data_IF_289289712616
#
_entry.id   IF_289289712616
#
_cell.length_a   1.000
_cell.length_b   1.000
_cell.length_c   1.000
_cell.angle_alpha   90.00
_cell.angle_beta   90.00
_cell.angle_gamma   90.00
#
_symmetry.space_group_name_H-M   'P 1'
#
loop_
_entity.id
_entity.type
_entity.pdbx_description
1 polymer ?
#
# COMPACT_ATOMS: atom_id res chain seq x y z
N UNK A 1 16.16 13.04 -14.61
CA UNK A 1 15.61 13.01 -13.41
C UNK A 1 17.09 11.39 -13.28
N UNK A 2 17.25 10.69 -14.12
CA UNK A 2 18.67 9.58 -14.14
C UNK A 2 19.90 10.37 -14.28
N UNK A 3 20.12 11.47 -14.34
CA UNK A 3 21.30 12.57 -14.34
C UNK A 3 21.60 12.38 -12.37
N UNK A 4 20.53 13.53 -12.26
CA UNK A 4 20.80 13.68 -10.95
C UNK A 4 20.47 11.72 -9.55
N UNK A 5 19.98 11.13 -10.49
CA UNK A 5 20.15 9.49 -9.25
C UNK A 5 21.88 9.28 -9.57
N UNK A 6 21.90 9.29 -10.84
CA UNK A 6 23.36 8.88 -10.78
C UNK A 6 24.66 9.91 -9.85
N UNK A 7 24.09 11.03 -10.05
CA UNK A 7 25.64 12.04 -9.47
C UNK A 7 24.93 12.03 -7.26
N UNK A 8 23.80 11.90 -7.36
CA UNK A 8 23.82 11.56 -5.43
C UNK A 8 24.39 9.96 -5.49
N UNK A 9 23.91 9.06 -6.05
CA UNK A 9 24.42 7.57 -5.61
C UNK A 9 25.83 7.90 -5.83
N UNK A 10 26.85 8.14 -6.67
CA UNK A 10 28.30 8.66 -6.50
C UNK A 10 28.77 9.71 -5.39
N UNK A 11 28.23 10.93 -4.96
CA UNK A 11 28.10 11.21 -3.49
C UNK A 11 28.32 10.94 -2.44
N UNK A 12 26.57 9.87 -2.16
CA UNK A 12 26.29 9.28 -0.79
C UNK A 12 26.38 7.87 -0.88
N UNK A 13 27.10 7.62 -1.62
CA UNK A 13 26.90 5.91 -1.72
C UNK A 13 25.53 5.03 -1.84
N UNK A 14 24.51 6.30 -1.58
CA UNK A 14 22.83 5.53 -1.41
C UNK A 14 22.31 5.70 -3.24
N UNK A 15 21.71 4.70 -3.45
CA UNK A 15 20.88 4.95 -4.75
C UNK A 15 19.60 6.23 -4.92
N UNK A 16 19.71 6.89 -6.00
CA UNK A 16 18.98 8.28 -6.23
C UNK A 16 17.63 7.93 -6.03
N UNK A 17 16.53 8.64 -6.45
CA UNK A 17 15.02 8.73 -5.93
C UNK A 17 14.22 10.02 -6.68
N UNK A 18 15.49 10.53 -7.64
CA UNK A 18 15.02 11.31 -8.70
C UNK A 18 14.28 11.24 -9.74
N UNK A 19 14.47 9.86 -9.67
CA UNK A 19 13.39 9.27 -11.15
C UNK A 19 12.35 8.24 -10.91
N UNK A 20 11.40 8.36 -9.31
CA UNK A 20 10.45 7.50 -9.25
C UNK A 20 9.43 7.91 -9.77
N UNK A 21 8.58 6.93 -10.47
CA UNK A 21 7.06 7.02 -11.19
C UNK A 21 6.19 7.01 -9.54
N UNK A 22 5.46 7.51 -9.89
CA UNK A 22 3.93 7.74 -9.15
C UNK A 22 3.12 7.24 -9.56
N UNK A 23 2.51 5.69 -9.06
CA UNK A 23 0.82 5.44 -9.46
C UNK A 23 0.03 6.04 -8.44
N UNK A 24 -1.35 6.76 -8.81
CA UNK A 24 -1.98 6.88 -7.97
C UNK A 24 -3.55 6.45 -8.43
N UNK A 25 -4.66 6.55 -7.76
CA UNK A 25 -5.91 6.72 -8.42
C UNK A 25 -6.31 8.26 -8.76
N UNK A 26 -6.66 8.73 -9.91
CA UNK A 26 -6.78 9.90 -10.05
C UNK A 26 -8.72 10.07 -10.28
N UNK A 27 -9.03 11.02 -9.28
CA UNK A 27 -10.65 11.04 -9.02
C UNK A 27 -11.04 12.40 -10.08
N UNK A 28 -12.24 12.32 -10.75
CA UNK A 28 -12.35 13.44 -11.75
C UNK A 28 -14.18 13.43 -11.65
N UNK A 29 -15.26 14.70 -11.47
CA UNK A 29 -16.25 14.45 -11.93
C UNK A 29 -16.94 15.30 -11.14
N UNK A 30 -18.24 15.33 -10.40
CA UNK A 30 -18.86 15.81 -9.29
C UNK A 30 -19.29 14.14 -8.83
N UNK A 31 -19.96 15.20 -7.17
CA UNK A 31 -19.45 13.59 -5.63
C UNK A 31 -20.54 12.58 -6.29
N UNK A 32 -21.66 13.32 -7.63
CA UNK A 32 -22.86 11.99 -7.84
C UNK A 32 -22.26 10.99 -8.90
N UNK A 33 -21.01 11.56 -9.60
CA UNK A 33 -20.55 10.65 -10.62
C UNK A 33 -19.53 11.12 -10.86
N UNK A 34 -18.36 10.53 -9.43
CA UNK A 34 -16.84 10.21 -9.77
C UNK A 34 -16.39 9.01 -10.92
N UNK A 35 -15.74 9.40 -11.45
CA UNK A 35 -14.90 8.56 -12.66
C UNK A 35 -13.23 8.51 -11.51
N UNK A 36 -13.02 6.91 -11.18
CA UNK A 36 -11.88 6.95 -11.06
C UNK A 36 -10.89 5.99 -12.43
N UNK A 37 -9.39 6.46 -12.10
CA UNK A 37 -8.89 5.90 -12.96
C UNK A 37 -7.58 5.90 -12.51
N UNK A 38 -6.89 4.78 -13.08
CA UNK A 38 -5.23 4.53 -13.04
C UNK A 38 -4.63 5.09 -13.80
N UNK A 39 -3.91 6.02 -13.00
CA UNK A 39 -2.42 6.96 -13.80
C UNK A 39 -1.51 7.16 -12.87
N UNK A 40 -0.52 7.42 -13.90
CA UNK A 40 1.13 7.42 -13.76
C UNK A 40 1.74 8.71 -14.27
N UNK A 41 2.82 9.12 -13.12
CA UNK A 41 3.22 10.79 -13.24
C UNK A 41 4.63 10.61 -12.89
N UNK A 42 5.40 11.25 -13.22
CA UNK A 42 6.71 11.43 -12.60
C UNK A 42 6.86 11.76 -11.06
N UNK A 43 7.56 12.07 -10.33
CA UNK A 43 7.59 12.42 -9.08
C UNK A 43 7.69 14.32 -9.22
N UNK A 44 7.55 14.71 -10.02
CA UNK A 44 7.58 16.52 -10.01
C UNK A 44 5.83 16.92 -10.67
N UNK A 45 5.37 15.63 -10.95
CA UNK A 45 3.96 15.92 -11.67
C UNK A 45 4.31 15.46 -13.51
N UNK A 46 5.06 16.06 -13.84
CA UNK A 46 4.83 15.97 -15.13
C UNK A 46 5.19 14.42 -15.79
N UNK A 47 4.37 14.45 -17.48
CA UNK A 47 4.72 12.96 -18.12
C UNK A 47 3.52 11.94 -17.87
N UNK A 48 2.43 13.31 -16.94
CA UNK A 48 0.95 12.58 -16.45
C UNK A 48 0.35 11.38 -17.29
N UNK A 49 0.12 10.54 -17.31
CA UNK A 49 -0.93 9.30 -18.34
C UNK A 49 -1.83 8.49 -17.22
N UNK A 50 -3.29 8.35 -17.76
CA UNK A 50 -4.16 7.28 -17.51
C UNK A 50 -3.82 5.98 -18.22
N UNK A 51 -3.48 4.77 -17.09
CA UNK A 51 -3.54 3.74 -17.62
C UNK A 51 -4.91 2.47 -17.38
N UNK A 52 -5.87 3.56 -17.40
CA UNK A 52 -7.60 3.24 -17.80
C UNK A 52 -8.18 4.08 -17.89
N UNK A 53 -9.12 3.45 -18.46
CA UNK A 53 -10.51 4.36 -19.13
C UNK A 53 -11.58 5.38 -18.00
N UNK A 54 -11.59 4.26 -16.80
CA UNK A 54 -12.28 4.85 -16.04
C UNK A 54 -13.86 4.26 -16.28
N UNK A 55 -13.95 3.14 -17.34
CA UNK A 55 -15.37 2.31 -17.57
C UNK A 55 -15.28 1.77 -16.14
N UNK A 56 -14.37 1.19 -15.27
CA UNK A 56 -14.69 0.18 -13.95
C UNK A 56 -13.87 1.26 -13.01
N UNK A 57 -14.65 0.96 -11.93
CA UNK A 57 -13.61 1.26 -10.09
C UNK A 57 -12.41 0.81 -10.16
N UNK A 58 -11.11 1.70 -10.34
CA UNK A 58 -10.16 1.46 -10.12
C UNK A 58 -9.47 1.38 -8.23
N UNK A 59 -8.79 0.24 -7.77
CA UNK A 59 -8.48 1.32 -6.43
C UNK A 59 -6.87 0.44 -6.53
N UNK A 60 -6.11 1.09 -5.33
CA UNK A 60 -4.93 0.66 -4.56
C UNK A 60 -4.06 -0.45 -5.68
N UNK A 61 -3.89 0.67 -6.05
CA UNK A 61 -3.11 0.73 -6.95
C UNK A 61 -1.18 0.33 -6.09
N UNK A 62 -0.25 -0.70 -6.86
CA UNK A 62 0.84 -1.21 -6.39
C UNK A 62 2.16 -1.46 -7.81
N UNK A 63 3.07 -0.83 -7.25
CA UNK A 63 4.60 -1.28 -8.08
C UNK A 63 4.81 -2.76 -7.89
N UNK A 64 5.03 -3.44 -8.84
CA UNK A 64 6.57 -4.51 -8.43
C UNK A 64 7.71 -3.49 -8.13
N UNK A 65 8.71 -4.22 -7.19
CA UNK A 65 9.88 -3.73 -7.04
C UNK A 65 10.69 -3.85 -7.92
N UNK A 66 10.93 -4.41 -9.05
CA UNK A 66 11.49 -3.96 -9.91
C UNK A 66 10.62 -2.92 -11.13
N UNK A 67 9.98 -2.15 -10.20
CA UNK A 67 9.25 -1.03 -11.16
C UNK A 67 8.11 -1.62 -12.64
N UNK A 68 8.36 -2.65 -12.99
CA UNK A 68 8.23 -2.68 -14.63
C UNK A 68 6.26 -3.28 -14.14
N UNK A 69 5.96 -3.94 -13.49
CA UNK A 69 4.32 -4.19 -13.28
C UNK A 69 3.86 -3.08 -12.16
N UNK A 70 2.17 -3.18 -12.37
CA UNK A 70 1.51 -2.58 -11.47
C UNK A 70 -0.13 -3.76 -10.98
N UNK A 71 0.08 -4.13 -9.87
CA UNK A 71 -1.08 -4.66 -9.33
C UNK A 71 -2.05 -3.93 -8.60
N UNK A 72 -3.27 -4.11 -8.99
CA UNK A 72 -4.40 -2.90 -9.16
C UNK A 72 -5.94 -3.91 -8.79
N UNK A 73 -6.59 -3.53 -7.97
CA UNK A 73 -8.13 -3.66 -8.10
C UNK A 73 -8.95 -3.11 -8.46
N UNK A 74 -9.55 -3.96 -9.57
CA UNK A 74 -10.61 -3.26 -10.42
C UNK A 74 -12.20 -3.85 -10.24
N UNK A 75 -13.43 -3.20 -9.70
CA UNK A 75 -14.92 -3.73 -9.96
C UNK A 75 -15.62 -3.25 -11.10
N UNK A 76 -15.35 -4.35 -11.87
CA UNK A 76 -16.65 -4.44 -12.90
C UNK A 76 -17.83 -5.56 -12.28
N UNK A 77 -18.69 -4.74 -12.39
CA UNK A 77 -20.02 -5.25 -11.25
C UNK A 77 -19.59 -4.55 -9.70
N UNK A 78 -19.64 -5.90 -9.31
CA UNK A 78 -19.93 -6.18 -7.74
C UNK A 78 -18.98 -6.97 -7.17
N UNK A 79 -18.20 -8.02 -8.19
CA UNK A 79 -17.16 -8.66 -7.64
C UNK A 79 -15.69 -8.30 -7.84
N UNK A 80 -14.72 -7.86 -6.72
CA UNK A 80 -13.51 -7.11 -7.05
C UNK A 80 -12.33 -8.39 -7.88
N UNK A 81 -12.07 -8.02 -8.48
CA UNK A 81 -11.21 -8.05 -9.38
C UNK A 81 -9.51 -7.98 -9.58
N UNK A 82 -9.03 -8.69 -9.35
CA UNK A 82 -6.90 -7.86 -9.38
C UNK A 82 -6.41 -8.69 -10.62
N UNK A 83 -5.80 -7.25 -11.25
CA UNK A 83 -5.25 -7.43 -12.24
C UNK A 83 -3.39 -6.85 -12.25
N UNK A 84 -2.35 -7.32 -13.06
CA UNK A 84 -1.40 -7.31 -13.38
C UNK A 84 -1.32 -6.51 -14.71
N UNK A 85 -1.23 -5.24 -14.19
CA UNK A 85 -0.57 -3.86 -15.61
C UNK A 85 1.01 -4.28 -16.22
N UNK A 86 1.04 -4.48 -17.18
CA UNK A 86 2.48 -4.40 -17.69
C UNK A 86 2.90 -2.70 -18.29
N UNK A 87 3.51 -2.01 -17.75
CA UNK A 87 3.75 -0.93 -17.59
C UNK A 87 4.16 -0.15 -19.17
N UNK A 88 5.03 -1.31 -19.54
CA UNK A 88 5.80 -0.82 -20.97
C UNK A 88 4.69 -1.28 -22.13
N UNK A 89 4.08 -2.23 -22.04
CA UNK A 89 3.13 -2.69 -22.81
C UNK A 89 1.40 -2.28 -22.45
N UNK A 90 1.31 -2.30 -21.56
CA UNK A 90 0.16 -1.65 -21.55
C UNK A 90 -0.88 -3.16 -21.38
N UNK A 91 -0.50 -3.92 -21.17
CA UNK A 91 -1.11 -5.26 -21.39
C UNK A 91 -1.62 -5.69 -20.26
N UNK A 92 -2.83 -5.82 -19.54
CA UNK A 92 -3.80 -6.02 -18.12
C UNK A 92 -4.18 -7.62 -18.31
N UNK A 93 -3.55 -8.35 -16.98
CA UNK A 93 -3.76 -9.87 -17.02
C UNK A 93 -4.78 -9.49 -15.89
N UNK A 94 -6.19 -10.46 -16.22
CA UNK A 94 -6.61 -11.01 -14.70
C UNK A 94 -5.92 -11.81 -13.95
N UNK A 95 -5.30 -11.55 -12.97
CA UNK A 95 -4.85 -12.44 -11.57
C UNK A 95 -5.25 -13.37 -10.79
N UNK A 96 -6.71 -12.64 -10.87
CA UNK A 96 -7.91 -13.28 -9.46
C UNK A 96 -8.56 -13.05 -9.55
N UNK A 97 -10.09 -13.83 -9.54
CA UNK A 97 -11.28 -13.65 -8.89
C UNK A 97 -11.93 -14.05 -7.57
N UNK A 98 -11.71 -12.79 -6.91
CA UNK A 98 -12.17 -13.26 -5.37
C UNK A 98 -13.54 -12.65 -5.30
N UNK A 99 -14.59 -13.94 -5.01
CA UNK A 99 -15.79 -13.80 -4.54
C UNK A 99 -16.09 -12.93 -3.00
N UNK A 100 -15.12 -12.89 -2.55
CA UNK A 100 -14.87 -11.88 -1.13
C UNK A 100 -14.57 -10.78 -0.84
N UNK A 101 -14.25 -10.00 -0.71
CA UNK A 101 -13.56 -8.58 -0.52
C UNK A 101 -12.46 -8.71 -0.50
N UNK A 102 -11.52 -8.29 -1.50
CA UNK A 102 -10.14 -8.65 -1.33
C UNK A 102 -9.72 -6.78 -0.93
N UNK A 103 -8.51 -7.14 -0.48
CA UNK A 103 -7.54 -5.67 -0.19
C UNK A 103 -6.14 -5.46 -0.76
N UNK A 104 -5.82 -4.57 -1.31
CA UNK A 104 -4.64 -4.23 -1.92
C UNK A 104 -3.61 -5.63 -2.07
N UNK A 105 -3.39 -5.87 -3.40
CA UNK A 105 -2.57 -7.28 -3.35
C UNK A 105 -0.97 -6.13 -3.15
N UNK A 106 -0.14 -7.08 -2.65
CA UNK A 106 1.30 -6.75 -2.07
C UNK A 106 2.34 -7.67 -3.01
N UNK A 107 3.71 -6.95 -4.06
CA UNK A 107 4.82 -7.43 -4.41
C UNK A 107 5.39 -8.16 -3.32
N UNK A 108 5.83 -9.07 -3.62
CA UNK A 108 7.39 -10.05 -2.80
C UNK A 108 8.32 -9.15 -3.12
N UNK A 109 9.30 -8.79 -2.64
CA UNK A 109 10.89 -8.54 -2.91
C UNK A 109 11.26 -8.71 -3.97
N UNK A 110 11.43 -9.72 -4.50
CA UNK A 110 11.53 -10.47 -5.59
C UNK A 110 10.66 -10.64 -6.93
N UNK A 111 9.23 -9.46 -6.44
CA UNK A 111 8.61 -9.65 -7.76
C UNK A 111 7.64 -11.06 -8.36
N UNK A 112 7.67 -12.03 -7.77
CA UNK A 112 7.40 -13.33 -7.83
C UNK A 112 5.56 -13.94 -7.33
N UNK A 113 5.46 -13.42 -6.37
CA UNK A 113 4.51 -13.37 -5.56
C UNK A 113 3.51 -12.32 -4.37
N UNK A 114 2.56 -12.04 -4.41
CA UNK A 114 1.46 -11.24 -4.15
C UNK A 114 1.24 -11.94 -2.72
N UNK A 115 0.81 -10.99 -1.74
CA UNK A 115 0.55 -10.93 -0.64
C UNK A 115 -1.29 -10.34 -1.09
N UNK A 116 -1.88 -10.94 -0.32
CA UNK A 116 -3.97 -10.75 -0.46
C UNK A 116 -4.34 -10.86 0.35
N UNK A 117 -4.87 -9.95 1.10
CA UNK A 117 -5.83 -9.85 2.17
C UNK A 117 -6.88 -10.35 1.56
N UNK A 118 -7.81 -11.77 2.32
CA UNK A 118 -9.13 -11.91 1.38
C UNK A 118 -10.08 -12.49 2.31
N UNK A 119 -11.34 -11.89 2.50
CA UNK A 119 -12.75 -12.22 3.30
C UNK A 119 -13.08 -12.63 2.54
N UNK A 120 -13.49 -14.19 3.74
CA UNK A 120 -14.25 -15.49 3.40
C UNK A 120 -15.23 -15.40 4.48
N UNK A 121 -16.55 -15.54 4.37
CA UNK A 121 -17.84 -15.29 5.81
C UNK A 121 -17.34 -15.03 7.26
N UNK A 122 -17.66 -13.49 6.80
CA UNK A 122 -17.03 -12.55 8.04
C UNK A 122 -15.62 -12.43 8.60
N UNK A 123 -14.62 -13.64 7.99
CA UNK A 123 -13.56 -13.35 8.50
C UNK A 123 -12.10 -13.06 7.30
N UNK A 124 -11.38 -11.89 7.99
CA UNK A 124 -10.45 -12.07 6.70
C UNK A 124 -8.70 -12.11 7.05
N UNK A 125 -8.15 -12.83 5.81
CA UNK A 125 -7.21 -13.68 6.29
C UNK A 125 -6.20 -13.24 5.05
N UNK A 126 -4.95 -13.20 5.14
CA UNK A 126 -3.76 -13.28 4.31
C UNK A 126 -3.45 -14.35 3.72
N UNK A 127 -3.41 -14.12 2.41
CA UNK A 127 -2.64 -15.48 1.67
C UNK A 127 -1.79 -14.76 0.83
N UNK A 128 -0.87 -15.89 0.18
CA UNK A 128 0.25 -15.58 -0.74
C UNK A 128 0.24 -15.98 -1.83
N UNK A 129 -0.32 -15.52 -3.29
CA UNK A 129 -0.43 -16.39 -4.33
C UNK A 129 1.36 -16.27 -5.16
N UNK A 130 1.37 -17.42 -5.67
CA UNK A 130 2.54 -17.89 -6.93
C UNK A 130 2.21 -16.80 -8.10
N UNK A 131 2.73 -15.74 -8.57
CA UNK A 131 2.05 -15.14 -10.16
C UNK A 131 3.26 -16.01 -11.30
N UNK A 132 3.49 -16.80 -11.03
CA UNK A 132 4.11 -17.95 -12.18
C UNK A 132 2.42 -19.18 -12.27
N UNK A 133 1.92 -19.07 -11.68
CA UNK A 133 0.79 -20.12 -11.28
C UNK A 133 -0.40 -20.40 -10.82
N UNK A 134 -0.60 -18.55 -10.45
CA UNK A 134 -1.53 -17.92 -9.97
C UNK A 134 -2.22 -19.25 -9.18
N UNK A 135 -1.93 -19.53 -8.34
CA UNK A 135 -1.57 -20.28 -7.62
C UNK A 135 -1.75 -19.93 -5.93
N UNK A 136 -2.89 -19.67 -4.89
CA UNK A 136 -2.84 -18.98 -4.15
C UNK A 136 -3.28 -19.67 -2.28
N UNK A 137 -2.36 -19.61 -1.24
CA UNK A 137 -1.99 -20.51 -0.69
C UNK A 137 -2.15 -20.12 1.02
N UNK A 138 -3.26 -19.92 1.70
CA UNK A 138 -3.19 -19.22 2.97
C UNK A 138 -1.93 -18.97 3.88
N UNK A 139 -2.06 -18.05 4.89
CA UNK A 139 -0.90 -17.89 5.70
C UNK A 139 -1.76 -17.50 6.64
N UNK A 140 -2.41 -16.88 7.32
CA UNK A 140 -3.41 -16.66 8.61
C UNK A 140 -4.39 -17.26 8.71
N UNK A 141 -4.65 -17.88 9.35
CA UNK A 141 -5.57 -18.74 10.01
C UNK A 141 -6.00 -18.59 11.41
N UNK A 142 -6.70 -17.35 11.37
CA UNK A 142 -7.70 -16.91 12.74
C UNK A 142 -8.89 -16.55 12.18
N UNK A 143 -9.54 -16.11 13.00
CA UNK A 143 -10.80 -15.30 13.00
C UNK A 143 -11.38 -13.84 13.12
N UNK A 144 -10.21 -13.41 13.37
CA UNK A 144 -9.73 -11.74 13.21
C UNK A 144 -9.93 -11.65 11.89
N UNK A 145 -9.43 -10.08 11.68
CA UNK A 145 -9.66 -9.21 10.18
C UNK A 145 -7.83 -9.16 9.88
N UNK A 146 -7.56 -9.66 9.67
CA UNK A 146 -6.03 -9.55 9.19
C UNK A 146 -5.80 -8.91 8.10
N UNK A 147 -5.50 -7.91 7.73
CA UNK A 147 -5.53 -7.03 6.31
C UNK A 147 -4.39 -6.31 6.20
N UNK A 148 -3.73 -5.02 4.76
CA UNK A 148 -2.50 -4.90 4.64
C UNK A 148 -1.82 -5.13 4.74
N UNK A 149 -0.61 -6.48 4.71
CA UNK A 149 0.29 -7.15 4.30
C UNK A 149 1.11 -6.69 3.76
N UNK A 150 2.60 -6.37 4.51
CA UNK A 150 3.71 -5.97 3.65
C UNK A 150 5.00 -6.49 4.09
N UNK A 151 5.78 -7.03 2.95
CA UNK A 151 6.90 -7.74 2.93
C UNK A 151 8.16 -7.22 4.22
N UNK A 152 9.10 -7.81 4.73
CA UNK A 152 10.38 -7.14 5.04
C UNK A 152 10.71 -7.10 3.72
N UNK A 153 12.26 -6.48 3.34
CA UNK A 153 12.73 -6.23 2.28
C UNK A 153 14.00 -7.59 2.47
N UNK A 154 13.64 -8.20 3.09
CA UNK A 154 14.18 -9.74 2.75
C UNK A 154 13.41 -10.98 2.23
N UNK A 155 12.37 -10.39 2.54
CA UNK A 155 11.20 -11.51 2.47
C UNK A 155 10.62 -12.52 2.83
N UNK A 156 11.32 -12.17 4.53
CA UNK A 156 11.84 -13.44 5.32
C UNK A 156 10.20 -12.98 6.65
N UNK A 157 9.54 -11.70 6.61
CA UNK A 157 8.77 -11.29 7.56
C UNK A 157 7.75 -10.60 6.95
N UNK A 158 6.52 -10.84 7.47
CA UNK A 158 5.04 -9.85 6.94
C UNK A 158 4.72 -8.62 8.48
N UNK A 159 4.73 -8.12 8.10
CA UNK A 159 3.83 -6.96 8.84
C UNK A 159 2.36 -6.63 8.36
N UNK A 160 1.32 -6.77 9.16
CA UNK A 160 -0.18 -6.55 8.82
C UNK A 160 -0.76 -6.13 10.06
N UNK A 161 -1.83 -5.70 9.75
CA UNK A 161 -2.96 -5.10 10.86
C UNK A 161 -3.35 -6.13 11.17
N UNK A 162 -4.48 -6.19 12.55
CA UNK A 162 -5.10 -7.58 12.79
C UNK A 162 -5.78 -6.87 13.97
N UNK A 163 -7.07 -7.41 14.85
CA UNK A 163 -8.20 -7.19 15.79
C UNK A 163 -8.02 -8.16 16.09
N UNK A 164 -7.14 -9.51 16.82
CA UNK A 164 -7.29 -10.20 17.57
C UNK A 164 -7.14 -10.36 18.99
N UNK A 165 -6.34 -9.15 18.81
CA UNK A 165 -6.22 -7.90 20.47
C UNK A 165 -7.56 -7.33 21.12
N UNK A 166 -8.65 -7.47 20.37
CA UNK A 166 -9.69 -6.69 20.42
C UNK A 166 -9.73 -5.24 19.76
N UNK A 167 -8.57 -4.72 19.53
CA UNK A 167 -8.42 -3.42 18.49
C UNK A 167 -7.62 -3.78 17.14
N UNK A 168 -7.69 -2.78 16.41
CA UNK A 168 -6.63 -2.83 15.22
C UNK A 168 -5.15 -2.29 15.73
N UNK A 169 -4.60 -3.18 15.42
CA UNK A 169 -3.15 -3.54 15.81
C UNK A 169 -1.84 -3.92 14.68
N UNK A 170 -1.14 -3.28 15.06
CA UNK A 170 0.00 -4.17 14.18
C UNK A 170 0.83 -5.29 14.36
N UNK A 171 0.99 -6.54 13.64
CA UNK A 171 1.88 -7.44 14.41
C UNK A 171 2.57 -8.11 13.24
N UNK A 172 3.96 -8.59 13.51
CA UNK A 172 4.93 -9.39 12.44
C UNK A 172 4.84 -10.78 12.77
N UNK A 173 5.04 -11.23 11.55
CA UNK A 173 4.70 -12.93 11.67
C UNK A 173 5.88 -13.64 10.75
N UNK A 174 6.52 -14.48 10.58
CA UNK A 174 7.39 -15.11 9.72
C UNK A 174 6.63 -15.36 8.33
N UNK A 175 7.21 -15.31 6.93
CA UNK A 175 6.79 -15.33 5.97
C UNK A 175 5.85 -16.53 5.46
N UNK A 176 5.72 -17.72 6.41
CA UNK A 176 5.48 -19.09 6.88
C UNK A 176 4.13 -19.19 7.31
N UNK A 177 3.80 -18.18 7.66
CA UNK A 177 2.34 -17.85 8.84
C UNK A 177 2.87 -18.14 10.31
N UNK A 178 4.46 -18.27 10.67
CA UNK A 178 4.49 -18.38 12.27
C UNK A 178 5.25 -17.09 12.77
N UNK A 179 5.23 -17.62 14.02
CA UNK A 179 6.00 -17.08 15.25
C UNK A 179 5.34 -15.20 15.15
N UNK A 180 3.60 -15.39 14.97
CA UNK A 180 2.86 -14.06 15.34
C UNK A 180 3.32 -13.73 16.32
N UNK A 181 3.47 -12.32 16.31
CA UNK A 181 3.48 -11.20 17.44
C UNK A 181 3.14 -9.96 17.34
N UNK A 182 2.48 -9.76 18.07
CA UNK A 182 2.24 -8.00 18.45
C UNK A 182 3.54 -6.76 18.38
N UNK A 183 3.39 -6.03 17.60
CA UNK A 183 4.32 -4.85 17.67
C UNK A 183 3.39 -4.03 17.94
N UNK A 184 2.55 -2.79 18.01
CA UNK A 184 1.80 -1.52 18.52
C UNK A 184 1.74 -2.09 19.38
N UNK A 185 1.81 -1.13 20.92
CA UNK A 185 1.25 -0.64 22.24
C UNK A 185 0.97 0.42 22.58
N UNK A 186 0.64 1.39 21.77
CA UNK A 186 -0.22 2.55 21.98
C UNK A 186 -1.20 2.34 21.98
N UNK A 187 -2.14 3.65 22.47
CA UNK A 187 -3.26 3.77 22.46
C UNK A 187 -3.57 3.91 21.02
N UNK A 188 -5.13 3.58 20.75
CA UNK A 188 -5.89 3.61 19.39
C UNK A 188 -5.75 2.69 18.27
N UNK A 189 -6.23 2.97 17.19
CA UNK A 189 -5.90 1.83 15.89
C UNK A 189 -5.06 1.90 15.36
N UNK A 190 -4.38 0.87 14.69
CA UNK A 190 -3.46 0.75 13.72
C UNK A 190 -3.47 0.38 12.33
N UNK A 191 -3.47 0.82 11.16
CA UNK A 191 -3.67 0.25 9.88
C UNK A 191 -2.48 0.47 9.12
N UNK A 192 -3.00 -0.01 7.76
CA UNK A 192 -1.55 0.35 6.72
C UNK A 192 -0.29 0.23 6.92
N UNK A 193 0.00 -0.97 7.67
CA UNK A 193 1.64 -0.86 7.66
C UNK A 193 2.39 -1.14 6.58
N UNK A 194 3.50 -0.52 6.45
CA UNK A 194 4.37 -0.59 5.20
C UNK A 194 5.83 -0.73 5.50
N UNK A 195 6.58 -1.71 5.40
CA UNK A 195 8.26 -1.78 5.60
C UNK A 195 8.64 -1.39 5.02
N UNK A 196 9.50 -0.29 5.56
CA UNK A 196 10.63 0.55 4.20
C UNK A 196 11.58 -0.57 3.76
N UNK A 197 12.01 -0.24 2.73
CA UNK A 197 12.78 -0.74 1.81
C UNK A 197 14.78 -0.76 2.58
N UNK A 198 14.91 -0.33 3.13
CA UNK A 198 15.73 -0.29 4.33
C UNK A 198 15.50 -1.02 5.21
N UNK A 199 14.63 -1.93 5.79
CA UNK A 199 14.21 -2.58 6.41
C UNK A 199 14.32 -1.87 7.93
N UNK A 200 14.79 -0.67 8.54
CA UNK A 200 14.85 -0.25 9.83
C UNK A 200 13.51 0.09 9.96
N UNK A 201 12.84 0.43 9.04
CA UNK A 201 11.28 1.22 10.28
C UNK A 201 10.00 0.30 9.41
N UNK A 202 8.88 0.72 9.84
CA UNK A 202 7.36 -0.02 9.68
C UNK A 202 7.19 1.74 9.46
N UNK A 203 6.40 2.00 8.18
CA UNK A 203 5.50 3.34 8.29
C UNK A 203 3.61 2.53 8.56
N UNK A 204 3.23 3.83 9.14
CA UNK A 204 2.32 2.85 9.61
C UNK A 204 0.82 4.06 9.52
N UNK A 205 -0.51 4.14 9.35
CA UNK A 205 -1.55 5.29 9.80
C UNK A 205 -2.00 4.82 11.43
N UNK A 206 -2.16 5.75 11.88
CA UNK A 206 -2.67 5.64 13.46
C UNK A 206 -4.20 6.51 13.55
N UNK A 207 -5.07 6.34 13.88
CA UNK A 207 -6.66 6.71 14.73
C UNK A 207 -6.52 7.11 16.25
N UNK A 208 -5.87 7.95 16.45
CA UNK A 208 -6.32 8.28 17.87
C UNK A 208 -7.11 9.62 18.34
N UNK A 209 -7.37 9.58 19.23
CA UNK A 209 -8.62 10.64 19.31
C UNK A 209 -9.51 12.16 18.63
N UNK A 210 -9.43 11.18 17.61
CA UNK A 210 -10.59 11.37 16.78
C UNK A 210 -9.52 12.00 15.01
N UNK A 211 -8.38 11.89 15.63
CA UNK A 211 -7.53 12.46 14.52
C UNK A 211 -6.73 11.09 13.89
N UNK A 212 -6.33 11.26 12.40
CA UNK A 212 -5.58 10.03 11.85
C UNK A 212 -4.06 10.99 11.69
N UNK A 213 -3.29 9.83 12.23
CA UNK A 213 -1.54 10.27 11.99
C UNK A 213 -0.61 9.32 11.00
N UNK A 214 0.17 9.89 10.52
CA UNK A 214 1.61 8.42 9.44
C UNK A 214 2.21 9.06 11.21
N UNK A 215 2.81 7.04 10.78
CA UNK A 215 3.97 7.49 12.15
C UNK A 215 5.08 6.35 11.68
N UNK A 216 6.23 5.90 11.99
CA UNK A 216 7.06 5.20 12.42
C UNK A 216 7.33 4.66 13.38
N UNK A 217 7.91 3.35 13.06
CA UNK A 217 8.49 2.58 14.41
C UNK A 217 9.54 1.37 13.99
N UNK A 218 10.03 0.98 14.54
CA UNK A 218 11.20 -0.23 14.40
C UNK A 218 10.65 -1.33 14.44
N UNK A 219 10.88 -2.30 13.60
CA UNK A 219 10.15 -3.84 13.18
C UNK A 219 10.03 -4.63 14.92
N UNK A 220 10.79 -4.10 15.57
CA UNK A 220 10.38 -4.43 16.86
C UNK A 220 9.12 -3.62 17.80
N UNK A 221 8.49 -2.97 17.03
CA UNK A 221 7.41 -2.11 17.82
C UNK A 221 8.46 -0.81 18.60
N UNK A 222 9.67 -0.98 18.93
CA UNK A 222 10.04 0.17 19.83
C UNK A 222 10.11 1.75 19.06
N UNK A 223 10.16 2.85 19.31
CA UNK A 223 10.91 4.07 18.90
C UNK A 223 9.71 4.55 17.73
N UNK A 224 8.54 4.54 18.32
CA UNK A 224 7.29 5.02 17.60
C UNK A 224 7.38 6.45 17.75
N UNK A 225 7.24 7.09 16.31
CA UNK A 225 7.09 8.66 16.31
C UNK A 225 6.10 9.06 15.41
N UNK A 226 5.24 9.91 15.74
CA UNK A 226 4.26 10.57 14.72
C UNK A 226 5.05 11.07 14.25
N UNK A 227 4.39 11.85 12.38
CA UNK A 227 5.27 12.38 11.60
C UNK A 227 4.50 13.35 11.16
N UNK A 228 3.32 12.98 11.19
CA UNK A 228 2.12 13.86 10.09
C UNK A 228 0.99 13.42 11.16
N UNK A 229 -0.07 14.74 11.05
CA UNK A 229 -1.31 14.14 11.32
C UNK A 229 -2.37 14.91 10.69
N UNK A 230 -3.62 14.58 10.52
CA UNK A 230 -5.00 15.80 10.02
C UNK A 230 -6.36 14.96 10.35
N UNK A 231 -7.39 15.62 9.30
CA UNK A 231 -8.77 15.00 9.59
C UNK A 231 -9.02 13.54 9.09
N UNK A 232 -8.03 13.42 8.25
CA UNK A 232 -7.46 12.07 7.20
C UNK A 232 -6.07 12.16 6.25
N UNK A 233 -5.79 11.37 7.36
CA UNK A 233 -3.90 11.13 6.27
C UNK A 233 -3.67 9.37 6.83
N UNK A 234 -3.52 8.94 5.22
CA UNK A 234 -3.62 7.30 5.51
C UNK A 234 -2.32 7.04 4.14
N UNK A 235 -2.55 5.76 4.28
CA UNK A 235 -1.93 4.97 3.37
C UNK A 235 -0.45 5.35 3.06
N UNK A 236 0.29 4.92 3.90
CA UNK A 236 1.89 6.00 4.08
C UNK A 236 2.83 4.68 2.71
N UNK A 237 3.70 5.66 2.19
CA UNK A 237 4.51 4.67 0.38
C UNK A 237 5.83 5.01 1.14
N UNK A 238 6.67 4.19 1.25
CA UNK A 238 8.27 4.74 1.19
C UNK A 238 8.20 4.92 -0.40
N UNK A 239 9.51 6.03 -0.79
CA UNK A 239 10.23 5.69 -1.80
C UNK A 239 11.47 4.71 -2.25
N UNK A 240 12.01 4.51 -3.09
CA UNK A 240 12.61 2.98 -3.09
C UNK A 240 13.84 3.36 -2.39
N UNK A 241 14.51 4.05 -2.24
CA UNK A 241 15.62 4.27 -1.28
C UNK A 241 15.32 3.89 0.14
N UNK A 242 13.94 4.08 0.59
CA UNK A 242 13.03 4.25 2.37
C UNK A 242 14.01 5.77 2.50
N UNK A 243 14.31 6.87 1.95
CA UNK A 243 13.84 8.05 2.80
C UNK A 243 12.89 8.99 2.68
N UNK A 244 12.31 9.14 1.92
CA UNK A 244 10.64 9.45 1.54
C UNK A 244 9.27 8.91 1.89
N UNK A 245 8.88 9.25 2.86
CA UNK A 245 7.62 9.08 2.97
C UNK A 245 6.23 9.71 2.19
N UNK A 246 5.81 9.06 1.19
CA UNK A 246 4.39 9.73 0.75
C UNK A 246 3.20 8.97 1.12
N UNK A 247 2.36 10.31 1.32
CA UNK A 247 0.38 9.14 2.07
C UNK A 247 -0.44 10.61 1.46
N UNK A 248 -1.40 10.26 1.49
CA UNK A 248 -2.44 11.20 0.89
C UNK A 248 -3.11 12.16 2.75
N UNK A 249 -3.69 13.28 1.76
CA UNK A 249 -4.29 14.02 2.66
C UNK A 249 -5.33 14.72 2.38
N UNK A 250 -6.49 14.77 3.27
CA UNK A 250 -7.68 15.43 2.83
C UNK A 250 -7.84 16.46 4.25
N UNK A 251 -8.46 17.64 3.80
CA UNK A 251 -8.31 18.34 4.88
C UNK A 251 -9.99 18.71 5.13
N UNK A 252 -10.67 19.00 6.63
CA UNK A 252 -12.17 18.75 6.76
C UNK A 252 -12.68 19.65 5.57
N UNK A 253 -13.63 19.06 5.10
CA UNK A 253 -14.29 19.79 4.21
C UNK A 253 -15.77 21.01 4.96
N UNK A 254 -16.28 21.40 4.02
CA UNK A 254 -16.86 22.66 4.63
C UNK A 254 -18.55 21.87 4.52
N UNK A 255 -19.59 22.22 4.46
CA UNK A 255 -20.82 21.33 4.24
C UNK A 255 -21.56 21.70 2.90
N UNK A 256 -20.58 23.27 2.29
CA UNK A 256 -21.00 23.33 0.57
C UNK A 256 -19.99 22.71 0.05
N UNK A 257 -18.90 21.80 0.34
CA UNK A 257 -17.17 21.65 -0.47
C UNK A 257 -16.37 21.20 0.04
N UNK A 258 -16.65 19.56 -0.08
CA UNK A 258 -15.59 18.66 -0.27
C UNK A 258 -14.00 18.86 -0.16
N UNK A 259 -13.51 19.01 0.38
CA UNK A 259 -11.78 19.58 0.38
C UNK A 259 -10.87 18.34 -1.11
N UNK A 260 -10.36 18.71 -1.39
CA UNK A 260 -9.95 17.81 -2.47
C UNK A 260 -9.08 16.85 -1.14
N UNK A 261 -8.53 15.82 -1.94
CA UNK A 261 -7.69 14.36 -1.61
C UNK A 261 -6.35 15.18 -2.30
N UNK A 262 -5.14 15.53 -1.45
CA UNK A 262 -3.60 15.79 -2.31
C UNK A 262 -2.63 14.36 -1.62
N UNK A 263 -1.55 14.66 -1.96
CA UNK A 263 -0.49 13.84 -1.65
C UNK A 263 0.48 14.44 -1.24
N UNK A 264 1.41 14.50 -0.16
CA UNK A 264 1.98 14.91 0.68
C UNK A 264 3.70 14.03 0.91
N UNK A 265 4.24 14.93 0.93
CA UNK A 265 5.90 13.57 1.42
C UNK A 265 6.15 14.59 2.62
N UNK A 266 7.04 13.37 3.10
CA UNK A 266 7.59 13.96 4.42
C UNK A 266 9.24 13.01 4.61
N UNK A 267 10.78 13.65 4.87
CA UNK A 267 11.66 13.22 4.42
C UNK A 267 12.63 12.90 6.53
#
# INVERSE_FOLDING_TARGET
>A
HVIADAIYERLTGEKGYFDPRIVYVSENGPATRRVKRLAIMDQDGENHKFLTSGASLVLTPRFSPNLQKITYMSYSGTIPKVYLLDIETGQQNLIGNFPGMTFAPVFSPDSQKLLLSYANDGKTNIYEMDLRTYKAKRITNSNAIDTSPSYSPDGKQIVFNSDRGGNQQLYVMDADGSNIHRISHGSGRYATPVWSPRGDYIAFTKMANGQFYIGVMYPDGTGERLLANGYLVEAPVWSPNGRVLMYFRQERGSARKNAPVKLYTID
#
